data_IF_150434096252
#
_entry.id   IF_150434096252
#
_cell.length_a   1.000
_cell.length_b   1.000
_cell.length_c   1.000
_cell.angle_alpha   90.00
_cell.angle_beta   90.00
_cell.angle_gamma   90.00
#
_symmetry.space_group_name_H-M   'P 1'
#
loop_
_entity.id
_entity.type
_entity.pdbx_description
1 polymer ?
#
# COMPACT_ATOMS: atom_id res chain seq x y z
N UNK A 1 -62.65 35.47 12.21
CA UNK A 1 -61.45 35.24 13.73
C UNK A 1 -60.24 35.45 12.38
N UNK A 2 -59.47 37.12 13.10
CA UNK A 2 -58.01 37.65 12.48
C UNK A 2 -57.15 36.58 12.10
N UNK A 3 -56.86 36.59 10.76
CA UNK A 3 -55.30 35.75 10.79
C UNK A 3 -54.33 36.31 11.32
N UNK A 4 -54.21 35.54 12.57
CA UNK A 4 -52.91 35.72 13.42
C UNK A 4 -51.67 35.69 12.95
N UNK A 5 -51.49 36.86 12.20
CA UNK A 5 -50.26 36.92 11.48
C UNK A 5 -49.27 36.67 12.55
N UNK A 6 -48.44 35.23 12.27
CA UNK A 6 -47.22 35.15 13.28
C UNK A 6 -46.09 35.75 12.65
N UNK A 7 -45.96 36.23 14.23
CA UNK A 7 -44.51 37.30 14.34
C UNK A 7 -42.85 36.54 13.73
N UNK A 8 -42.72 35.50 14.34
CA UNK A 8 -41.88 34.82 13.91
C UNK A 8 -41.63 34.75 12.74
N UNK A 9 -42.59 34.04 12.06
CA UNK A 9 -42.53 34.01 10.16
C UNK A 9 -42.64 35.10 9.71
N UNK A 10 -43.19 36.82 10.18
CA UNK A 10 -43.08 37.46 9.58
C UNK A 10 -41.56 38.26 9.75
N UNK A 11 -40.85 37.89 10.70
CA UNK A 11 -39.59 38.10 11.53
C UNK A 11 -38.12 37.24 10.76
N UNK A 12 -39.06 35.69 9.83
CA UNK A 12 -38.06 35.13 9.35
C UNK A 12 -37.59 34.03 10.67
N UNK A 13 -37.69 33.84 11.38
CA UNK A 13 -37.00 33.84 12.53
C UNK A 13 -37.74 32.43 13.19
N UNK A 14 -37.60 31.58 14.14
CA UNK A 14 -38.15 30.55 15.38
C UNK A 14 -38.64 31.19 16.31
N UNK A 15 -39.65 30.16 16.74
CA UNK A 15 -40.58 30.61 17.97
C UNK A 15 -39.27 30.26 19.46
N UNK A 16 -37.98 29.92 19.33
CA UNK A 16 -37.01 29.48 20.16
C UNK A 16 -36.37 30.67 20.16
N UNK A 17 -36.22 31.58 19.09
CA UNK A 17 -35.21 32.68 19.05
C UNK A 17 -35.12 33.16 20.15
N UNK A 18 -33.45 34.00 20.29
CA UNK A 18 -33.12 34.41 21.69
C UNK A 18 -33.89 36.31 21.65
N UNK A 19 -33.28 36.47 22.53
CA UNK A 19 -33.92 37.90 22.58
C UNK A 19 -33.04 39.07 21.25
N UNK A 20 -32.31 38.91 21.35
CA UNK A 20 -30.97 39.35 20.54
C UNK A 20 -30.96 38.64 18.69
N UNK A 21 -31.55 37.87 18.70
CA UNK A 21 -31.69 37.28 17.33
C UNK A 21 -33.08 38.01 16.93
N UNK A 22 -34.07 38.17 17.64
CA UNK A 22 -35.00 38.94 17.89
C UNK A 22 -34.95 40.33 17.37
N UNK A 23 -33.91 40.80 18.11
CA UNK A 23 -33.67 42.62 18.01
C UNK A 23 -32.95 42.46 16.71
N UNK A 24 -32.41 41.76 16.41
CA UNK A 24 -31.09 41.92 15.05
C UNK A 24 -32.55 41.38 13.52
N UNK A 25 -33.40 40.75 13.60
CA UNK A 25 -34.27 40.52 12.89
C UNK A 25 -35.26 41.27 12.27
N UNK A 26 -35.93 42.55 13.88
CA UNK A 26 -36.72 43.92 13.69
C UNK A 26 -35.70 44.80 13.24
N UNK A 27 -33.86 44.61 13.41
CA UNK A 27 -33.25 45.50 12.55
C UNK A 27 -33.70 45.92 11.12
N UNK A 28 -33.07 44.70 10.63
CA UNK A 28 -33.15 43.89 9.63
C UNK A 28 -34.44 44.57 8.65
N UNK A 29 -35.66 44.03 9.57
CA UNK A 29 -36.94 44.25 8.76
C UNK A 29 -36.93 45.86 8.86
N UNK A 30 -36.49 46.35 9.81
CA UNK A 30 -36.36 47.82 9.51
C UNK A 30 -35.73 48.74 8.50
N UNK A 31 -34.12 48.09 8.27
CA UNK A 31 -33.31 48.24 7.56
C UNK A 31 -34.15 48.50 5.54
N UNK A 32 -35.33 47.22 5.71
CA UNK A 32 -35.45 46.88 4.47
C UNK A 32 -36.99 47.86 4.58
N UNK A 33 -37.56 48.17 5.20
CA UNK A 33 -38.65 49.45 4.99
C UNK A 33 -38.33 50.99 5.19
N UNK A 34 -37.57 50.80 3.94
CA UNK A 34 -37.24 52.46 3.64
C UNK A 34 -37.39 53.58 3.67
N UNK A 35 -38.80 53.03 3.24
CA UNK A 35 -40.00 54.06 3.09
C UNK A 35 -41.29 54.33 4.07
N UNK A 36 -40.85 53.26 4.95
CA UNK A 36 -42.01 53.45 6.25
C UNK A 36 -43.16 52.88 6.45
N UNK A 37 -43.40 52.33 5.41
CA UNK A 37 -44.65 51.87 5.02
C UNK A 37 -45.09 50.80 6.26
N UNK A 38 -44.30 49.79 6.46
CA UNK A 38 -44.65 49.04 7.62
C UNK A 38 -44.16 48.56 9.40
N UNK A 39 -43.27 50.50 9.27
CA UNK A 39 -43.50 50.84 10.60
C UNK A 39 -44.14 50.42 11.77
N UNK A 40 -45.35 50.93 11.73
CA UNK A 40 -46.59 50.29 12.87
C UNK A 40 -46.44 49.07 13.06
N UNK A 41 -46.52 48.28 12.03
CA UNK A 41 -46.64 46.39 12.45
C UNK A 41 -45.33 46.24 13.39
N UNK A 42 -44.20 46.53 12.61
CA UNK A 42 -42.34 46.27 12.90
C UNK A 42 -42.17 46.69 14.76
N UNK A 43 -43.20 47.89 14.82
CA UNK A 43 -43.01 48.25 16.37
C UNK A 43 -44.01 47.62 17.08
N UNK A 44 -44.91 46.85 16.72
CA UNK A 44 -46.04 45.81 17.24
C UNK A 44 -44.97 44.70 17.22
N UNK A 45 -44.62 44.20 16.82
CA UNK A 45 -43.51 42.91 16.85
C UNK A 45 -42.36 43.21 17.92
N UNK A 46 -42.01 44.13 17.66
CA UNK A 46 -40.88 45.07 18.59
C UNK A 46 -41.48 44.41 20.05
N UNK A 47 -42.59 45.38 20.33
CA UNK A 47 -43.16 45.36 21.93
C UNK A 47 -43.68 44.08 22.14
N UNK A 48 -44.05 42.95 21.75
CA UNK A 48 -45.02 42.03 21.66
C UNK A 48 -43.67 40.55 22.06
N UNK A 49 -42.30 40.68 21.37
CA UNK A 49 -41.63 39.57 21.22
C UNK A 49 -40.20 39.99 21.81
N UNK A 50 -40.23 41.66 22.26
CA UNK A 50 -38.79 41.86 23.14
C UNK A 50 -39.15 41.57 24.83
N UNK A 51 -40.31 41.83 24.83
CA UNK A 51 -40.97 41.36 26.41
C UNK A 51 -41.45 40.07 26.97
N UNK A 52 -40.05 39.24 28.24
CA UNK A 52 -40.48 38.12 28.74
C UNK A 52 -41.88 37.68 28.82
N UNK A 53 -43.27 38.31 29.31
CA UNK A 53 -44.36 38.55 30.07
C UNK A 53 -45.06 38.21 28.85
N UNK A 54 -44.89 39.30 27.80
CA UNK A 54 -46.05 39.50 26.81
C UNK A 54 -45.77 38.57 25.57
N UNK A 55 -44.40 38.38 25.42
CA UNK A 55 -44.02 37.23 24.70
C UNK A 55 -45.05 36.31 24.85
N UNK A 56 -44.63 35.67 26.20
CA UNK A 56 -44.84 34.48 26.92
C UNK A 56 -46.56 34.41 27.19
N UNK A 57 -47.35 35.31 26.78
CA UNK A 57 -48.59 35.53 27.00
C UNK A 57 -48.98 35.20 24.73
N UNK A 58 -48.31 36.33 23.99
CA UNK A 58 -48.65 35.78 22.58
C UNK A 58 -48.18 34.52 22.37
N UNK A 59 -46.94 33.56 22.87
CA UNK A 59 -46.65 32.52 22.70
C UNK A 59 -48.13 30.76 22.97
N UNK A 60 -48.18 31.72 24.34
CA UNK A 60 -49.82 30.80 24.88
C UNK A 60 -51.03 31.12 23.54
N UNK A 61 -51.35 32.52 23.67
CA UNK A 61 -52.29 32.69 21.93
C UNK A 61 -52.22 31.69 20.89
N UNK A 62 -50.36 31.92 20.49
CA UNK A 62 -50.85 30.61 19.17
C UNK A 62 -50.62 29.63 19.42
N UNK A 63 -50.96 28.99 20.84
CA UNK A 63 -50.55 27.10 21.17
C UNK A 63 -49.37 26.94 21.34
N UNK A 64 -48.42 27.13 21.32
CA UNK A 64 -46.98 26.86 21.36
C UNK A 64 -46.93 25.81 22.55
N UNK A 65 -46.18 24.81 22.34
CA UNK A 65 -46.34 24.03 23.61
C UNK A 65 -44.97 24.37 23.95
N UNK A 66 -44.53 24.69 25.65
CA UNK A 66 -43.56 24.67 26.75
C UNK A 66 -42.02 24.06 26.02
N UNK A 67 -42.12 23.52 25.08
CA UNK A 67 -40.76 23.29 24.40
C UNK A 67 -40.36 24.04 23.29
N UNK A 68 -41.12 24.81 22.62
CA UNK A 68 -41.22 25.65 21.44
C UNK A 68 -41.29 26.89 22.20
N UNK A 69 -41.13 27.21 23.72
CA UNK A 69 -41.19 28.60 24.05
C UNK A 69 -38.94 28.78 24.60
N UNK A 70 -38.72 29.48 24.32
CA UNK A 70 -37.41 30.17 23.98
C UNK A 70 -36.89 29.87 25.49
N UNK A 71 -35.61 31.26 25.46
CA UNK A 71 -35.07 31.13 26.84
C UNK A 71 -35.28 31.94 28.06
N UNK A 72 -36.49 32.44 27.82
CA UNK A 72 -37.06 33.26 28.79
C UNK A 72 -37.79 33.01 29.58
N UNK A 73 -38.49 31.35 29.47
CA UNK A 73 -39.53 30.56 30.46
C UNK A 73 -38.52 30.26 31.51
N UNK A 74 -37.05 30.30 31.91
CA UNK A 74 -36.41 30.02 32.76
C UNK A 74 -35.73 30.94 33.28
N UNK A 75 -35.93 32.29 32.95
CA UNK A 75 -36.01 33.34 33.89
C UNK A 75 -37.32 33.61 34.47
N UNK A 76 -38.48 32.95 34.49
CA UNK A 76 -39.73 33.01 35.45
C UNK A 76 -39.27 31.85 36.02
N UNK A 77 -39.21 30.80 35.73
CA UNK A 77 -38.95 29.28 36.87
C UNK A 77 -37.74 29.90 37.98
N UNK A 78 -37.00 30.40 37.86
CA UNK A 78 -36.13 30.67 38.83
C UNK A 78 -36.28 31.71 40.05
N UNK A 79 -37.28 32.47 39.53
CA UNK A 79 -37.72 33.22 41.06
C UNK A 79 -38.48 32.38 41.86
N UNK A 80 -38.64 31.16 41.91
CA UNK A 80 -40.06 30.88 42.78
C UNK A 80 -39.61 29.83 43.84
N UNK A 81 -38.42 29.31 43.86
CA UNK A 81 -37.90 28.52 44.54
C UNK A 81 -36.81 28.73 45.67
N UNK A 82 -36.66 28.21 46.85
CA UNK A 82 -35.53 28.70 48.10
C UNK A 82 -34.67 27.44 48.42
N UNK A 83 -33.21 28.00 48.20
CA UNK A 83 -32.22 27.16 48.14
C UNK A 83 -31.76 26.23 49.21
N UNK A 84 -31.79 24.91 49.12
CA UNK A 84 -30.86 24.08 50.38
C UNK A 84 -29.29 24.34 50.09
N UNK A 85 -28.84 23.99 51.47
CA UNK A 85 -27.15 23.98 51.46
C UNK A 85 -26.74 22.87 51.58
N UNK A 86 -26.47 22.13 50.37
CA UNK A 86 -26.07 20.29 50.13
C UNK A 86 -24.59 21.08 49.89
N UNK A 87 -23.28 20.14 49.79
CA UNK A 87 -22.09 19.81 49.56
C UNK A 87 -22.50 18.70 48.31
N UNK A 88 -22.47 19.07 46.81
CA UNK A 88 -22.28 18.41 45.73
C UNK A 88 -20.90 17.86 45.30
N UNK A 89 -21.08 17.07 44.67
CA UNK A 89 -20.14 16.39 43.58
C UNK A 89 -20.72 16.81 42.20
N UNK A 90 -19.54 17.28 41.37
CA UNK A 90 -19.53 17.49 39.97
C UNK A 90 -20.60 16.56 39.20
N UNK A 91 -20.55 15.32 39.83
CA UNK A 91 -21.69 13.67 39.11
C UNK A 91 -23.25 14.36 40.07
N UNK A 92 -23.10 15.25 40.75
CA UNK A 92 -24.90 16.15 41.07
C UNK A 92 -25.36 14.93 42.21
N UNK A 93 -24.57 14.42 42.77
CA UNK A 93 -24.28 13.81 44.08
C UNK A 93 -24.49 14.40 45.50
N UNK A 94 -25.65 14.68 46.36
CA UNK A 94 -25.45 15.47 47.62
C UNK A 94 -24.90 14.73 48.47
N UNK A 95 -23.58 15.47 49.53
CA UNK A 95 -23.08 14.77 50.48
C UNK A 95 -23.49 15.84 51.63
N UNK A 96 -23.72 14.91 52.51
CA UNK A 96 -24.20 15.59 54.38
C UNK A 96 -23.05 16.61 54.94
N UNK A 97 -21.65 15.91 54.64
CA UNK A 97 -20.36 16.60 55.07
C UNK A 97 -19.47 16.43 54.04
N UNK A 98 -18.58 17.86 54.24
CA UNK A 98 -17.38 17.78 52.98
C UNK A 98 -16.30 16.90 53.49
N UNK A 99 -16.33 15.67 54.57
CA UNK A 99 -15.52 14.28 54.68
C UNK A 99 -16.24 13.37 54.01
N UNK A 100 -17.20 13.34 53.74
CA UNK A 100 -18.14 12.04 52.52
C UNK A 100 -17.72 12.38 51.41
N UNK A 101 -17.58 13.43 51.34
CA UNK A 101 -17.57 14.07 49.79
C UNK A 101 -15.73 13.76 49.20
N UNK A 102 -14.79 13.85 49.93
CA UNK A 102 -13.47 13.67 49.94
C UNK A 102 -13.28 12.10 49.73
N UNK A 103 -13.83 11.63 50.65
CA UNK A 103 -13.52 10.39 51.03
C UNK A 103 -14.25 9.55 49.67
N UNK A 104 -14.84 9.80 49.36
CA UNK A 104 -16.18 9.51 47.56
C UNK A 104 -15.01 9.88 46.43
N UNK A 105 -14.45 11.08 46.27
CA UNK A 105 -13.55 11.61 45.64
C UNK A 105 -12.15 10.70 45.36
N UNK A 106 -11.67 10.71 46.84
CA UNK A 106 -10.21 9.64 46.74
C UNK A 106 -10.64 7.82 46.44
N UNK A 107 -11.84 7.34 46.94
CA UNK A 107 -12.24 6.38 45.84
C UNK A 107 -12.38 6.47 44.39
N UNK A 108 -12.95 7.07 44.07
CA UNK A 108 -13.37 6.96 42.45
C UNK A 108 -12.13 7.38 41.63
N UNK A 109 -11.00 8.21 42.73
CA UNK A 109 -9.45 8.23 41.73
C UNK A 109 -8.74 7.25 42.18
N UNK A 110 -9.13 6.00 42.73
CA UNK A 110 -8.25 5.13 42.88
C UNK A 110 -8.77 4.02 42.07
N UNK A 111 -10.22 4.33 41.44
CA UNK A 111 -10.67 3.58 40.81
C UNK A 111 -10.42 3.63 39.21
N UNK A 112 -10.37 5.34 38.90
CA UNK A 112 -9.41 5.25 37.83
C UNK A 112 -8.16 5.48 37.59
N UNK A 113 -7.35 5.25 38.61
CA UNK A 113 -5.63 4.69 38.30
C UNK A 113 -5.57 3.47 38.00
N UNK A 114 -6.83 2.39 38.38
CA UNK A 114 -6.88 0.79 38.37
C UNK A 114 -7.20 0.62 37.04
N UNK A 115 -8.34 1.29 36.55
CA UNK A 115 -8.54 0.80 35.03
C UNK A 115 -7.62 1.53 33.75
N UNK A 116 -6.98 2.72 34.04
CA UNK A 116 -6.42 3.53 33.30
C UNK A 116 -5.01 2.63 33.38
N UNK A 117 -4.36 1.78 34.37
CA UNK A 117 -3.41 0.31 34.23
C UNK A 117 -3.73 -0.46 33.57
N UNK A 118 -5.04 -0.88 33.97
CA UNK A 118 -5.35 -2.28 32.78
C UNK A 118 -6.08 -1.63 31.34
N UNK A 119 -6.20 -0.36 31.09
CA UNK A 119 -6.33 -0.05 29.64
C UNK A 119 -4.94 0.64 29.08
N UNK A 120 -4.05 0.89 29.81
CA UNK A 120 -2.79 0.59 29.03
C UNK A 120 -1.68 -0.54 28.45
N UNK A 121 -1.97 -1.80 29.83
CA UNK A 121 -1.66 -2.43 29.28
C UNK A 121 -2.82 -3.44 28.20
N UNK A 122 -4.11 -3.24 28.09
CA UNK A 122 -4.25 -4.36 26.69
C UNK A 122 -4.58 -2.98 25.69
N UNK A 123 -3.90 -1.97 25.61
CA UNK A 123 -3.83 -1.26 24.23
C UNK A 123 -2.01 -1.91 23.72
N UNK A 124 -0.95 -1.78 25.19
CA UNK A 124 -0.11 -2.54 25.06
C UNK A 124 0.68 -3.53 23.87
N UNK A 125 -0.45 -4.82 24.61
CA UNK A 125 -0.58 -5.98 24.25
C UNK A 125 -1.34 -6.05 22.78
N UNK A 126 -2.73 -5.35 21.80
CA UNK A 126 -2.93 -5.05 21.07
C UNK A 126 -1.77 -4.67 19.88
N UNK A 127 -1.26 -3.76 20.50
CA UNK A 127 -0.27 -2.92 19.91
C UNK A 127 1.13 -3.74 19.40
N UNK A 128 1.45 -4.97 20.41
CA UNK A 128 2.63 -5.94 19.87
C UNK A 128 2.01 -6.61 18.84
N UNK A 129 0.76 -7.43 18.92
CA UNK A 129 0.49 -8.68 17.81
C UNK A 129 -0.04 -7.96 16.85
N UNK A 130 -0.40 -6.48 16.36
CA UNK A 130 -0.52 -5.63 15.25
C UNK A 130 0.46 -5.32 14.48
N UNK A 131 1.77 -5.34 15.62
CA UNK A 131 3.00 -4.81 14.65
C UNK A 131 3.78 -5.95 13.87
N UNK A 132 4.07 -7.28 15.40
CA UNK A 132 4.52 -8.08 14.92
C UNK A 132 3.91 -9.02 13.62
N UNK A 133 2.45 -9.56 13.54
CA UNK A 133 1.62 -9.86 12.66
C UNK A 133 2.28 -8.93 11.19
N UNK A 134 2.27 -7.98 11.13
CA UNK A 134 2.16 -7.04 10.19
C UNK A 134 3.86 -7.11 9.41
N UNK A 135 4.81 -7.48 10.10
CA UNK A 135 6.40 -7.22 9.78
C UNK A 135 6.20 -9.39 9.32
N UNK A 136 5.45 -9.95 9.90
CA UNK A 136 5.85 -11.44 9.71
C UNK A 136 5.39 -11.55 8.00
N UNK A 137 4.05 -11.22 7.61
CA UNK A 137 3.73 -10.97 6.22
C UNK A 137 4.51 -10.51 5.13
N UNK A 138 5.11 -9.10 5.62
CA UNK A 138 6.30 -8.82 4.41
C UNK A 138 7.81 -9.72 4.42
N UNK A 139 8.08 -10.02 5.69
CA UNK A 139 9.05 -11.06 5.70
C UNK A 139 8.39 -12.45 4.98
N UNK A 140 7.59 -12.70 4.88
CA UNK A 140 7.10 -13.74 4.04
C UNK A 140 6.61 -13.48 2.71
N UNK A 141 6.24 -12.56 2.54
CA UNK A 141 5.81 -11.73 1.02
C UNK A 141 7.42 -11.88 0.45
N UNK A 142 8.21 -11.22 0.93
CA UNK A 142 9.94 -11.45 0.58
C UNK A 142 10.31 -12.16 0.56
N UNK A 143 10.59 -13.76 1.25
CA UNK A 143 11.12 -14.87 1.11
C UNK A 143 10.31 -14.94 -0.18
N UNK A 144 9.14 -15.50 -0.58
CA UNK A 144 8.46 -15.85 -1.45
C UNK A 144 8.60 -15.36 -3.00
N UNK A 145 8.92 -13.65 -2.87
CA UNK A 145 9.30 -12.86 -4.08
C UNK A 145 11.01 -13.42 -4.42
N UNK A 146 11.89 -13.45 -3.38
CA UNK A 146 12.87 -14.12 -3.69
C UNK A 146 13.17 -15.50 -4.17
N UNK A 147 12.32 -16.39 -3.23
CA UNK A 147 12.19 -17.49 -4.37
C UNK A 147 11.96 -17.88 -5.58
N UNK A 148 10.58 -17.11 -6.05
CA UNK A 148 10.14 -16.93 -6.92
C UNK A 148 11.24 -16.12 -7.88
N UNK A 149 11.98 -15.35 -7.84
CA UNK A 149 13.19 -14.73 -8.38
C UNK A 149 14.22 -15.80 -8.96
N UNK A 150 14.66 -17.19 -7.77
CA UNK A 150 15.79 -17.38 -7.84
C UNK A 150 15.30 -18.95 -8.46
N UNK A 151 14.20 -19.49 -8.77
CA UNK A 151 13.74 -20.33 -9.16
C UNK A 151 13.61 -19.97 -10.66
N UNK A 152 13.07 -18.77 -11.30
CA UNK A 152 12.44 -18.36 -12.42
C UNK A 152 13.86 -17.83 -13.00
N UNK A 153 14.91 -17.08 -12.48
CA UNK A 153 16.42 -16.88 -12.94
C UNK A 153 17.24 -17.99 -13.07
N UNK A 154 17.19 -18.55 -12.18
CA UNK A 154 18.07 -20.05 -12.11
C UNK A 154 18.48 -20.66 -13.98
N UNK A 155 17.52 -21.28 -14.34
CA UNK A 155 17.13 -21.76 -15.55
C UNK A 155 18.11 -20.84 -16.76
N UNK A 156 17.20 -19.82 -16.82
CA UNK A 156 18.08 -18.83 -17.27
C UNK A 156 19.06 -18.82 -17.67
N UNK A 157 20.19 -18.96 -16.49
CA UNK A 157 21.10 -18.23 -16.48
C UNK A 157 22.05 -19.64 -16.60
N UNK A 158 21.78 -20.63 -16.45
CA UNK A 158 22.44 -21.69 -16.56
C UNK A 158 22.37 -22.16 -18.09
N UNK A 159 21.01 -22.16 -18.61
CA UNK A 159 20.84 -21.86 -20.12
C UNK A 159 21.71 -21.31 -21.08
N UNK A 160 21.67 -19.59 -20.77
CA UNK A 160 23.10 -19.19 -21.09
C UNK A 160 24.26 -19.63 -20.86
N UNK A 161 24.43 -19.90 -19.47
CA UNK A 161 25.87 -20.47 -19.79
C UNK A 161 26.43 -21.50 -19.96
N UNK A 162 25.60 -22.50 -20.47
CA UNK A 162 25.96 -23.31 -21.40
C UNK A 162 25.92 -23.01 -22.93
N UNK A 163 24.65 -22.18 -23.34
CA UNK A 163 24.84 -21.74 -24.81
C UNK A 163 26.64 -21.13 -24.87
N UNK A 164 26.94 -20.19 -23.93
CA UNK A 164 28.21 -19.42 -23.71
C UNK A 164 29.42 -20.72 -23.91
N UNK A 165 29.12 -22.15 -23.27
CA UNK A 165 30.50 -22.98 -23.17
C UNK A 165 30.47 -23.64 -24.79
N UNK A 166 29.25 -23.69 -25.01
CA UNK A 166 28.87 -24.49 -26.44
C UNK A 166 29.69 -23.49 -27.54
N UNK A 167 29.78 -21.85 -27.85
CA UNK A 167 30.41 -21.15 -28.57
C UNK A 167 31.80 -21.36 -28.16
N UNK A 168 32.08 -21.24 -26.89
CA UNK A 168 33.54 -21.31 -26.42
C UNK A 168 33.94 -22.40 -27.44
N UNK A 169 33.41 -23.91 -26.63
CA UNK A 169 34.28 -25.05 -27.18
C UNK A 169 34.14 -24.89 -28.39
N UNK A 170 33.09 -24.45 -29.29
CA UNK A 170 33.50 -24.31 -31.49
C UNK A 170 34.30 -23.74 -30.99
N UNK A 171 35.01 -22.56 -30.91
CA UNK A 171 36.24 -21.85 -31.17
C UNK A 171 37.27 -22.39 -30.63
N UNK A 172 37.70 -23.38 -29.34
CA UNK A 172 38.48 -24.62 -29.17
C UNK A 172 38.58 -25.38 -30.15
N UNK A 173 37.23 -26.18 -30.54
CA UNK A 173 37.29 -27.00 -32.25
C UNK A 173 37.80 -26.30 -33.43
N UNK A 174 37.79 -25.07 -33.23
CA UNK A 174 38.69 -24.59 -34.63
C UNK A 174 39.55 -24.23 -35.04
N UNK A 175 40.91 -23.77 -33.19
CA UNK A 175 42.16 -23.67 -32.69
C UNK A 175 42.48 -25.42 -33.12
N UNK A 176 41.87 -26.43 -32.92
CA UNK A 176 42.42 -27.99 -32.93
C UNK A 176 42.04 -28.01 -34.52
N UNK A 177 41.27 -27.85 -35.58
CA UNK A 177 41.05 -27.72 -36.51
C UNK A 177 42.27 -27.17 -36.82
N UNK A 178 42.50 -26.49 -37.20
CA UNK A 178 43.95 -25.38 -37.90
C UNK A 178 45.61 -26.00 -37.25
N UNK A 179 45.60 -26.64 -35.95
CA UNK A 179 46.51 -27.30 -35.65
C UNK A 179 46.58 -28.14 -36.48
N UNK A 180 45.85 -29.46 -36.85
CA UNK A 180 45.40 -30.31 -37.78
C UNK A 180 46.01 -29.96 -39.21
N UNK A 181 45.34 -29.01 -39.55
CA UNK A 181 45.49 -28.34 -41.38
C UNK A 181 47.04 -28.13 -41.22
N UNK A 182 47.29 -27.55 -40.12
CA UNK A 182 49.17 -27.13 -40.15
C UNK A 182 50.16 -28.13 -40.25
N UNK A 183 49.95 -29.32 -39.04
CA UNK A 183 49.98 -30.32 -38.95
C UNK A 183 50.07 -30.90 -40.92
N UNK A 184 49.07 -30.97 -41.10
CA UNK A 184 48.65 -32.08 -42.39
C UNK A 184 49.49 -30.92 -43.52
N UNK A 185 49.94 -29.85 -43.74
CA UNK A 185 50.63 -29.24 -44.68
C UNK A 185 52.14 -29.46 -44.26
N UNK A 186 52.59 -29.79 -43.06
CA UNK A 186 53.82 -29.88 -42.69
C UNK A 186 54.37 -31.46 -43.34
N UNK A 187 53.15 -32.42 -42.87
CA UNK A 187 53.35 -33.89 -42.85
C UNK A 187 52.72 -34.38 -44.62
N UNK A 188 51.84 -33.76 -44.62
CA UNK A 188 51.32 -34.28 -45.96
C UNK A 188 50.48 -36.04 -45.82
N UNK A 189 50.18 -35.94 -43.92
CA UNK A 189 49.18 -36.79 -44.01
C UNK A 189 48.37 -36.60 -42.59
N UNK A 190 47.22 -37.27 -42.60
CA UNK A 190 46.05 -36.73 -41.52
C UNK A 190 46.78 -37.80 -40.16
N UNK A 191 46.72 -36.34 -38.86
CA UNK A 191 47.48 -37.11 -37.69
C UNK A 191 46.41 -37.77 -37.06
N UNK A 192 47.26 -38.93 -36.14
CA UNK A 192 46.57 -40.37 -35.44
C UNK A 192 45.93 -39.39 -34.23
N UNK A 193 46.56 -38.42 -33.70
CA UNK A 193 46.32 -37.18 -32.19
C UNK A 193 46.31 -36.03 -32.39
N UNK A 194 44.76 -35.43 -32.06
CA UNK A 194 45.05 -34.26 -31.99
C UNK A 194 46.77 -32.97 -31.77
N UNK A 195 47.40 -32.42 -32.49
CA UNK A 195 48.58 -32.19 -32.62
C UNK A 195 48.43 -30.75 -31.60
N UNK A 196 49.66 -30.74 -30.24
CA UNK A 196 49.75 -29.56 -28.87
C UNK A 196 49.30 -28.32 -30.05
N UNK A 197 48.64 -27.69 -29.23
CA UNK A 197 47.73 -26.26 -29.11
C UNK A 197 47.17 -25.83 -27.80
N UNK A 198 47.38 -24.12 -27.59
CA UNK A 198 47.14 -23.64 -26.43
C UNK A 198 45.67 -23.79 -26.07
N UNK A 199 45.04 -25.09 -25.15
CA UNK A 199 43.67 -24.52 -24.95
C UNK A 199 43.23 -24.39 -23.64
N UNK A 200 41.84 -23.78 -23.57
CA UNK A 200 41.44 -23.22 -22.56
C UNK A 200 40.24 -23.73 -22.12
N UNK A 201 39.77 -24.12 -21.07
CA UNK A 201 38.99 -24.90 -20.35
C UNK A 201 38.91 -26.18 -19.92
N UNK A 202 38.47 -26.73 -19.39
CA UNK A 202 37.94 -28.40 -18.38
C UNK A 202 36.97 -29.10 -18.85
N UNK A 203 36.11 -28.53 -19.26
CA UNK A 203 34.45 -28.85 -19.71
C UNK A 203 34.32 -29.78 -21.02
N UNK A 204 35.38 -30.18 -21.67
CA UNK A 204 35.04 -31.42 -23.32
C UNK A 204 36.81 -31.83 -22.80
N UNK A 205 36.82 -32.49 -24.29
CA UNK A 205 37.93 -33.60 -24.62
C UNK A 205 37.64 -33.59 -25.97
N UNK A 206 39.11 -33.24 -26.44
CA UNK A 206 38.67 -33.21 -28.11
C UNK A 206 40.16 -34.48 -28.52
N UNK A 207 39.60 -35.33 -29.27
CA UNK A 207 40.54 -36.51 -29.97
C UNK A 207 40.17 -36.25 -31.30
N UNK A 208 41.29 -37.24 -32.05
CA UNK A 208 40.58 -37.80 -33.57
C UNK A 208 39.59 -38.61 -33.47
N UNK A 209 38.80 -38.78 -34.91
CA UNK A 209 37.88 -40.19 -34.62
C UNK A 209 38.31 -40.34 -36.47
N UNK A 210 37.45 -41.66 -36.81
CA UNK A 210 37.44 -42.30 -37.92
C UNK A 210 37.27 -41.12 -38.80
N UNK A 211 37.39 -41.74 -40.16
CA UNK A 211 37.04 -40.05 -41.58
C UNK A 211 37.63 -38.99 -41.45
N UNK A 212 39.05 -38.79 -40.73
CA UNK A 212 39.34 -37.95 -41.11
C UNK A 212 38.97 -36.44 -40.24
N UNK A 213 38.50 -36.86 -39.14
CA UNK A 213 37.54 -36.31 -38.19
C UNK A 213 37.88 -35.77 -36.95
N UNK A 214 37.47 -34.58 -36.39
CA UNK A 214 38.09 -34.14 -34.92
C UNK A 214 37.04 -34.36 -33.95
N UNK A 215 36.61 -34.58 -33.02
CA UNK A 215 35.36 -34.77 -32.03
C UNK A 215 35.70 -34.13 -31.24
N UNK A 216 35.35 -32.76 -30.68
CA UNK A 216 35.39 -32.13 -29.25
C UNK A 216 33.85 -32.72 -28.44
N UNK A 217 34.13 -33.83 -27.54
CA UNK A 217 32.79 -34.28 -26.53
C UNK A 217 33.03 -33.21 -25.28
N UNK A 218 31.78 -32.70 -24.64
CA UNK A 218 31.07 -32.49 -23.69
C UNK A 218 31.94 -33.42 -22.51
N UNK A 219 32.27 -33.10 -21.21
CA UNK A 219 32.47 -33.90 -20.41
C UNK A 219 31.68 -33.86 -19.05
N UNK A 220 32.17 -34.25 -18.01
CA UNK A 220 31.36 -33.95 -16.87
C UNK A 220 31.22 -32.74 -16.03
N UNK A 221 31.78 -31.86 -16.61
CA UNK A 221 32.06 -30.71 -16.08
C UNK A 221 31.59 -29.41 -16.76
N UNK A 222 30.74 -29.93 -18.06
CA UNK A 222 30.40 -29.01 -18.57
C UNK A 222 28.89 -28.90 -17.94
N UNK A 223 27.82 -27.33 -18.22
CA UNK A 223 26.86 -27.74 -17.80
C UNK A 223 25.66 -28.19 -18.49
N UNK A 224 25.01 -29.14 -17.55
CA UNK A 224 24.05 -29.75 -17.71
C UNK A 224 23.17 -30.62 -19.12
N UNK A 225 22.94 -29.57 -19.34
CA UNK A 225 22.18 -29.17 -20.95
C UNK A 225 23.65 -29.52 -22.02
N UNK A 226 24.97 -29.86 -21.88
CA UNK A 226 25.62 -29.88 -22.67
C UNK A 226 26.90 -31.37 -22.35
N UNK A 227 26.92 -32.08 -21.20
CA UNK A 227 27.27 -33.50 -20.91
C UNK A 227 26.09 -34.31 -22.21
N UNK A 228 27.70 -35.06 -22.15
CA UNK A 228 27.40 -36.10 -22.97
C UNK A 228 27.07 -35.61 -24.74
N UNK A 229 26.74 -34.11 -25.23
CA UNK A 229 27.16 -33.86 -26.09
C UNK A 229 28.46 -33.51 -26.90
N UNK A 230 28.44 -33.24 -28.18
CA UNK A 230 29.73 -33.42 -29.16
C UNK A 230 29.31 -32.62 -29.97
N UNK A 231 30.42 -31.50 -30.71
CA UNK A 231 30.87 -31.20 -31.98
C UNK A 231 31.80 -31.74 -32.86
N UNK A 232 31.72 -32.20 -34.09
CA UNK A 232 32.49 -32.62 -34.88
C UNK A 232 32.85 -31.93 -36.30
N UNK A 233 34.10 -31.94 -36.41
CA UNK A 233 34.46 -31.36 -37.63
C UNK A 233 34.87 -32.39 -38.52
N UNK A 234 34.00 -32.40 -39.90
CA UNK A 234 34.47 -33.43 -40.81
C UNK A 234 35.43 -32.85 -41.95
N UNK A 235 36.52 -33.05 -42.05
CA UNK A 235 37.01 -32.91 -43.44
C UNK A 235 36.63 -32.86 -44.43
N UNK A 236 36.40 -32.21 -45.13
CA UNK A 236 35.68 -31.96 -46.93
C UNK A 236 36.63 -30.66 -47.72
N UNK A 237 36.43 -31.40 -48.93
CA UNK A 237 37.43 -30.87 -49.98
C UNK A 237 36.74 -30.15 -50.98
N UNK A 238 36.57 -28.94 -50.75
CA UNK A 238 35.71 -27.65 -51.91
C UNK A 238 36.21 -28.47 -53.50
N UNK A 239 35.36 -28.05 -54.16
CA UNK A 239 35.58 -28.55 -55.84
C UNK A 239 36.43 -27.21 -56.16
N UNK A 240 37.81 -27.70 -56.75
CA UNK A 240 38.59 -26.54 -56.64
C UNK A 240 39.23 -25.57 -55.86
N UNK A 241 38.53 -26.19 -54.84
CA UNK A 241 39.22 -24.85 -53.60
C UNK A 241 40.05 -26.00 -52.38
N UNK A 242 40.68 -25.28 -51.19
CA UNK A 242 41.45 -25.59 -50.48
C UNK A 242 40.40 -27.38 -49.28
N UNK A 243 41.06 -27.63 -48.55
CA UNK A 243 39.87 -28.62 -47.66
C UNK A 243 39.49 -27.50 -46.53
N UNK A 244 38.69 -28.08 -46.29
CA UNK A 244 37.81 -27.16 -45.06
C UNK A 244 37.27 -27.90 -44.27
N UNK A 245 36.84 -27.64 -42.97
CA UNK A 245 36.27 -28.13 -42.04
C UNK A 245 34.18 -27.81 -42.11
N UNK A 246 33.53 -28.82 -42.44
CA UNK A 246 32.10 -28.75 -42.17
C UNK A 246 32.07 -29.26 -40.45
N UNK A 247 31.42 -28.59 -40.09
CA UNK A 247 30.77 -28.75 -38.32
C UNK A 247 29.23 -29.51 -38.61
N UNK A 248 29.09 -30.31 -37.59
CA UNK A 248 27.72 -31.26 -37.49
C UNK A 248 28.15 -31.26 -36.07
N UNK A 249 27.05 -30.35 -35.05
CA UNK A 249 26.75 -30.17 -33.85
C UNK A 249 26.01 -31.23 -33.52
N UNK A 250 25.94 -32.01 -31.96
CA UNK A 250 25.40 -33.07 -31.85
C UNK A 250 25.09 -32.72 -30.27
N UNK A 251 24.92 -31.91 -30.19
CA UNK A 251 23.78 -30.43 -28.81
C UNK A 251 22.67 -30.40 -29.31
N UNK A 252 21.90 -29.86 -28.12
CA UNK A 252 20.37 -29.79 -28.06
C UNK A 252 20.18 -28.36 -28.84
N UNK A 253 19.84 -28.10 -29.70
CA UNK A 253 19.36 -27.08 -30.50
C UNK A 253 19.49 -25.94 -30.20
N UNK A 254 18.83 -25.49 -28.87
CA UNK A 254 19.09 -24.63 -28.23
C UNK A 254 20.43 -23.62 -28.15
N UNK A 255 21.45 -24.56 -27.89
CA UNK A 255 22.83 -24.52 -28.01
C UNK A 255 23.50 -24.83 -29.21
N UNK A 256 23.25 -24.82 -30.34
CA UNK A 256 24.04 -25.22 -31.57
C UNK A 256 24.67 -23.92 -31.68
N UNK A 257 25.84 -23.64 -31.51
CA UNK A 257 26.77 -22.80 -32.04
C UNK A 257 26.18 -21.93 -33.23
N UNK A 258 26.29 -20.78 -33.24
CA UNK A 258 25.53 -19.66 -34.78
C UNK A 258 26.77 -20.09 -35.82
N UNK A 259 28.10 -20.53 -35.72
CA UNK A 259 28.84 -20.53 -36.47
C UNK A 259 29.03 -22.42 -37.12
N UNK A 260 28.09 -23.35 -36.59
CA UNK A 260 27.57 -24.41 -36.85
C UNK A 260 26.34 -24.90 -37.84
N UNK A 261 26.50 -24.39 -38.65
CA UNK A 261 24.69 -24.41 -39.54
C UNK A 261 24.62 -26.15 -39.31
N UNK A 262 23.09 -25.85 -38.73
CA UNK A 262 22.20 -27.38 -38.84
C UNK A 262 22.20 -27.77 -40.25
N UNK A 263 22.57 -28.83 -40.89
CA UNK A 263 22.35 -29.55 -41.82
C UNK A 263 21.97 -30.58 -41.74
#
# INVERSE_FOLDING_TARGET
MAAIHNYYRILGIKTTAGIQEINQAIAALRQKDAAGNYSATINTIAATLSEPQKRAAYDDELGLDAALRGDYYVAIKSREEPKKQTFVDVSGREYGSEQALRNAQKARYNQMTLELEEWEKSVATRTRFLSMGRSMVFLIMLALALLIGFFSGKPFYDDYQAQKQAEAAYVELTKAGNSVMDYMRANQTFPDTVPSFAREGDYYDIKIVPENSIELRFNQNAQDGLQDSSILFELYQIPNGALDWRCRARVPTKYIPARCPVN
#
